data_IF_231259521288
#
_entry.id   IF_231259521288
#
_cell.length_a   1.000
_cell.length_b   1.000
_cell.length_c   1.000
_cell.angle_alpha   90.00
_cell.angle_beta   90.00
_cell.angle_gamma   90.00
#
_symmetry.space_group_name_H-M   'P 1'
#
loop_
_entity.id
_entity.type
_entity.pdbx_description
1 polymer ?
#
# COMPACT_ATOMS: atom_id res chain seq x y z
N UNK A 1 3.42 23.71 -51.83
CA UNK A 1 3.94 22.53 -51.13
C UNK A 1 2.97 22.72 -49.62
N UNK A 2 1.79 23.04 -49.33
CA UNK A 2 1.49 23.17 -48.12
C UNK A 2 0.45 22.99 -47.40
N UNK A 3 0.18 21.60 -48.00
CA UNK A 3 -1.76 20.94 -47.03
C UNK A 3 -0.45 19.57 -46.37
N UNK A 4 0.16 18.66 -46.69
CA UNK A 4 0.37 17.26 -46.29
C UNK A 4 1.08 17.24 -44.88
N UNK A 5 1.99 18.53 -44.56
CA UNK A 5 2.74 18.52 -43.32
C UNK A 5 1.91 18.60 -42.13
N UNK A 6 0.99 19.40 -41.97
CA UNK A 6 -0.27 19.76 -41.15
C UNK A 6 -1.07 18.05 -40.86
N UNK A 7 -0.70 17.93 -41.64
CA UNK A 7 -2.09 16.19 -41.03
C UNK A 7 -1.32 15.11 -40.33
N UNK A 8 0.15 15.34 -40.35
CA UNK A 8 0.74 13.76 -39.97
C UNK A 8 1.67 14.25 -38.41
N UNK A 9 1.46 15.57 -38.17
CA UNK A 9 1.76 15.54 -37.03
C UNK A 9 0.37 15.81 -35.76
N UNK A 10 -0.44 15.43 -35.88
CA UNK A 10 -1.85 15.40 -34.93
C UNK A 10 -1.67 14.06 -34.24
N UNK A 11 -1.32 12.79 -34.93
CA UNK A 11 -1.29 11.07 -34.30
C UNK A 11 -0.36 11.06 -33.09
N UNK A 12 0.57 12.02 -32.72
CA UNK A 12 1.78 11.58 -31.52
C UNK A 12 1.56 12.07 -30.40
N UNK A 13 0.03 12.46 -29.83
CA UNK A 13 0.08 13.17 -28.89
C UNK A 13 -0.62 12.43 -27.53
N UNK A 14 -1.13 11.37 -27.78
CA UNK A 14 -2.10 10.83 -27.47
C UNK A 14 -1.68 9.86 -26.23
N UNK A 15 -0.10 9.28 -26.38
CA UNK A 15 0.54 8.01 -25.96
C UNK A 15 0.94 8.63 -24.75
N UNK A 16 1.06 9.66 -24.16
CA UNK A 16 1.63 10.16 -22.79
C UNK A 16 0.17 10.12 -21.78
N UNK A 17 -0.86 9.61 -22.00
CA UNK A 17 -1.31 9.21 -20.37
C UNK A 17 -0.76 8.42 -19.78
N UNK A 18 0.32 8.94 -19.10
CA UNK A 18 1.11 7.87 -18.44
C UNK A 18 0.19 7.54 -16.91
N UNK A 19 0.37 6.24 -16.73
CA UNK A 19 -0.51 5.61 -15.55
C UNK A 19 0.04 6.79 -13.95
N UNK A 20 -0.38 7.90 -14.05
CA UNK A 20 -0.48 8.50 -12.51
C UNK A 20 -0.92 7.52 -11.52
N UNK A 21 -0.37 6.50 -11.32
CA UNK A 21 -0.55 6.08 -9.82
C UNK A 21 0.47 6.40 -8.74
N UNK A 22 -0.79 7.21 -8.68
CA UNK A 22 -0.04 7.84 -7.14
C UNK A 22 -0.10 6.60 -5.68
N UNK A 23 1.16 6.55 -5.82
CA UNK A 23 1.30 5.35 -4.94
C UNK A 23 1.07 6.02 -3.62
N UNK A 24 -0.43 6.07 -3.34
CA UNK A 24 -1.00 6.44 -1.92
C UNK A 24 -0.29 5.44 -1.13
N UNK A 25 -0.52 6.00 0.54
CA UNK A 25 0.33 5.88 1.55
C UNK A 25 -1.24 4.61 2.03
N UNK A 26 -0.69 3.23 2.24
CA UNK A 26 -1.28 1.85 2.63
C UNK A 26 -1.51 1.89 4.35
N UNK A 27 -2.82 1.55 4.27
CA UNK A 27 -2.90 2.10 6.25
C UNK A 27 -3.04 0.18 6.14
N UNK A 28 -2.26 -0.04 7.72
CA UNK A 28 -2.20 -1.46 7.85
C UNK A 28 -2.79 -1.44 9.06
N UNK A 29 -4.16 -2.21 9.44
CA UNK A 29 -4.30 -2.68 10.99
C UNK A 29 -3.67 -3.76 11.63
N UNK A 30 -3.38 -3.56 12.33
CA UNK A 30 -2.17 -4.77 13.04
C UNK A 30 -2.61 -4.87 14.74
N UNK A 31 -3.98 -5.70 14.60
CA UNK A 31 -4.48 -5.47 15.77
C UNK A 31 -4.18 -6.98 16.54
N UNK A 32 -4.81 -7.16 18.15
CA UNK A 32 -4.39 -8.44 18.85
C UNK A 32 -4.69 -9.64 18.26
N UNK A 33 -6.09 -9.37 17.69
CA UNK A 33 -6.76 -10.91 16.65
C UNK A 33 -6.51 -10.94 15.54
N UNK A 34 -6.11 -10.03 14.81
CA UNK A 34 -6.09 -9.77 13.11
C UNK A 34 -4.84 -9.01 12.54
N UNK A 35 -4.81 -9.01 11.17
CA UNK A 35 -4.23 -8.00 10.38
C UNK A 35 -5.12 -7.45 9.36
N UNK A 36 -5.10 -6.42 8.72
CA UNK A 36 -5.98 -5.98 8.15
C UNK A 36 -5.43 -4.62 6.60
N UNK A 37 -5.70 -4.85 5.99
CA UNK A 37 -5.13 -3.95 4.85
C UNK A 37 -6.55 -3.74 3.58
N UNK A 38 -6.82 -2.76 3.28
CA UNK A 38 -8.37 -2.69 2.48
C UNK A 38 -9.11 -3.48 2.92
N UNK A 39 -9.51 -4.45 2.08
CA UNK A 39 -10.47 -5.58 2.03
C UNK A 39 -10.03 -6.90 2.72
N UNK A 40 -8.85 -6.42 2.88
CA UNK A 40 -8.06 -8.27 2.91
C UNK A 40 -7.95 -8.36 4.99
N UNK A 41 -8.73 -9.23 5.13
CA UNK A 41 -8.58 -9.38 6.88
C UNK A 41 -8.32 -10.49 7.09
N UNK A 42 -6.93 -11.19 8.15
CA UNK A 42 -6.62 -12.10 8.13
C UNK A 42 -5.93 -12.87 9.74
N UNK A 43 -5.93 -13.51 10.43
CA UNK A 43 -5.47 -13.77 11.55
C UNK A 43 -4.13 -14.14 11.79
N UNK A 44 -3.36 -13.87 10.20
CA UNK A 44 -2.03 -14.62 9.96
C UNK A 44 -1.70 -12.82 9.09
N UNK A 45 -0.43 -12.59 9.17
CA UNK A 45 0.39 -11.42 8.53
C UNK A 45 0.93 -12.11 7.05
N UNK A 46 1.13 -13.35 6.34
CA UNK A 46 1.10 -13.28 5.28
C UNK A 46 0.29 -12.49 4.05
N UNK A 47 -1.10 -13.23 4.37
CA UNK A 47 -2.36 -12.64 3.24
C UNK A 47 -2.02 -10.83 3.32
N UNK A 48 -2.40 -9.96 4.60
CA UNK A 48 -2.18 -8.52 4.35
C UNK A 48 -0.47 -8.68 4.10
N UNK A 49 0.62 -8.72 4.07
CA UNK A 49 1.41 -8.49 3.58
C UNK A 49 1.36 -8.50 2.25
N UNK A 50 1.21 -9.71 1.29
CA UNK A 50 0.84 -10.02 0.15
C UNK A 50 0.29 -8.96 -0.52
N UNK A 51 -0.87 -8.65 -0.09
CA UNK A 51 -1.85 -7.03 -0.39
C UNK A 51 -1.31 -6.02 -0.54
N UNK A 52 -0.62 -5.62 0.67
CA UNK A 52 0.62 -4.65 0.51
C UNK A 52 1.01 -4.70 -0.54
N UNK A 53 2.03 -5.83 -0.82
CA UNK A 53 2.96 -5.70 -1.79
C UNK A 53 2.40 -5.99 -3.03
N UNK A 54 1.68 -6.12 -3.42
CA UNK A 54 0.46 -6.13 -4.74
C UNK A 54 -0.02 -4.75 -5.02
N UNK A 55 -0.02 -4.14 -4.21
CA UNK A 55 -0.53 -2.29 -4.34
C UNK A 55 0.84 -1.47 -4.65
N UNK A 56 1.86 -2.70 -4.46
CA UNK A 56 3.38 -1.19 -4.25
C UNK A 56 3.46 0.04 -3.89
N UNK A 57 2.66 0.28 -2.55
CA UNK A 57 2.75 1.41 -2.33
C UNK A 57 4.25 2.38 -1.62
N UNK A 58 4.12 3.39 -1.92
CA UNK A 58 5.74 4.06 -1.33
C UNK A 58 5.95 3.98 0.33
N UNK A 59 4.60 4.49 0.78
CA UNK A 59 4.35 4.21 2.09
C UNK A 59 3.69 3.35 3.31
N UNK A 60 4.06 2.72 3.89
CA UNK A 60 2.95 1.75 4.94
C UNK A 60 2.92 2.51 6.34
N UNK A 61 1.61 2.73 6.40
CA UNK A 61 0.84 3.35 8.00
C UNK A 61 0.37 1.98 8.87
N UNK A 62 1.28 1.94 9.98
CA UNK A 62 0.76 0.58 10.76
C UNK A 62 -0.28 1.28 12.23
N UNK A 63 -1.02 0.76 12.17
CA UNK A 63 -1.91 0.99 13.33
C UNK A 63 -2.26 0.19 14.25
N UNK A 64 -1.85 0.12 15.35
CA UNK A 64 -2.30 -0.78 16.11
C UNK A 64 -2.74 -0.24 17.76
N UNK A 65 -3.17 -1.41 18.76
CA UNK A 65 -3.89 -1.26 19.56
C UNK A 65 -2.90 -1.40 20.53
N UNK A 66 -2.56 -0.75 21.90
CA UNK A 66 -1.72 -0.79 22.77
C UNK A 66 -1.59 -2.48 23.60
N UNK A 67 -2.84 -2.65 23.41
CA UNK A 67 -2.83 -4.37 23.69
C UNK A 67 -2.61 -5.28 22.63
N UNK A 68 -1.85 -4.91 21.22
CA UNK A 68 -1.46 -5.56 20.16
C UNK A 68 -0.14 -6.12 20.66
N UNK A 69 0.15 -7.49 20.82
CA UNK A 69 1.51 -8.31 21.08
C UNK A 69 2.33 -7.87 20.06
N UNK A 70 3.72 -7.17 21.15
CA UNK A 70 4.69 -6.83 19.41
C UNK A 70 5.15 -7.66 18.76
N UNK A 71 5.13 -9.27 19.38
CA UNK A 71 5.59 -10.12 18.59
C UNK A 71 4.88 -10.02 17.11
N UNK A 72 3.37 -10.04 16.81
CA UNK A 72 2.33 -9.86 15.80
C UNK A 72 3.07 -8.63 14.45
N UNK A 73 3.53 -7.09 15.27
CA UNK A 73 3.92 -6.13 14.95
C UNK A 73 5.74 -6.76 14.35
N UNK A 74 6.77 -6.68 15.06
CA UNK A 74 7.51 -7.53 14.88
C UNK A 74 7.58 -8.82 13.13
N UNK A 75 6.69 -9.98 13.12
CA UNK A 75 6.46 -10.55 11.90
C UNK A 75 5.98 -9.76 11.21
N UNK A 76 4.85 -8.99 11.16
CA UNK A 76 4.54 -8.19 9.95
C UNK A 76 5.69 -7.21 9.29
N UNK A 77 6.16 -6.39 10.28
CA UNK A 77 7.39 -5.67 9.48
C UNK A 77 8.36 -6.78 8.97
N UNK A 78 9.35 -7.70 9.50
CA UNK A 78 10.10 -8.45 8.75
C UNK A 78 9.73 -9.33 7.54
N UNK A 79 8.17 -9.48 7.38
CA UNK A 79 7.51 -10.01 6.30
C UNK A 79 7.55 -9.35 5.18
N UNK A 80 7.00 -7.90 5.06
CA UNK A 80 6.75 -6.69 4.42
C UNK A 80 8.47 -5.94 3.86
N UNK A 81 9.43 -6.55 5.12
CA UNK A 81 10.60 -5.59 4.86
C UNK A 81 11.61 -6.94 3.92
N UNK A 82 10.96 -7.72 3.50
CA UNK A 82 11.89 -8.53 2.84
C UNK A 82 11.14 -8.85 1.82
N UNK A 83 10.07 -7.80 1.53
CA UNK A 83 9.36 -8.11 -0.06
C UNK A 83 8.88 -6.38 -0.51
N UNK A 84 9.22 -5.68 0.28
CA UNK A 84 8.60 -3.98 -0.30
C UNK A 84 9.64 -3.74 0.43
N UNK A 85 10.05 -2.34 -0.87
CA UNK A 85 11.11 -1.07 0.07
C UNK A 85 10.41 -0.18 0.06
N UNK A 86 8.68 -0.38 0.75
CA UNK A 86 8.17 0.71 1.08
C UNK A 86 8.73 1.76 2.24
N UNK A 87 8.52 2.96 2.60
CA UNK A 87 8.97 3.05 3.87
C UNK A 87 7.68 3.04 4.75
N UNK A 88 8.01 2.55 6.03
CA UNK A 88 7.19 2.41 7.43
C UNK A 88 6.97 2.97 8.14
N UNK A 89 5.76 3.49 8.75
CA UNK A 89 5.58 4.28 9.97
C UNK A 89 4.39 3.50 10.72
N UNK A 90 4.16 3.98 12.07
CA UNK A 90 3.58 3.27 12.67
C UNK A 90 3.08 4.36 13.86
N UNK A 91 1.80 4.13 14.65
CA UNK A 91 0.83 4.74 15.29
C UNK A 91 -0.16 3.82 16.04
N UNK A 92 0.02 4.61 17.41
CA UNK A 92 -1.52 3.90 18.28
C UNK A 92 -2.93 4.42 17.84
N UNK A 93 -4.05 3.48 18.02
CA UNK A 93 -5.67 4.23 18.09
C UNK A 93 -5.32 4.77 19.30
N UNK A 94 -6.01 5.98 19.33
CA UNK A 94 -6.59 6.45 20.37
C UNK A 94 -7.54 5.41 21.02
N UNK A 95 -8.52 4.93 20.21
CA UNK A 95 -9.59 4.08 20.87
C UNK A 95 -8.97 2.75 20.13
N UNK A 96 -9.21 1.71 20.79
CA UNK A 96 -8.85 0.34 19.76
C UNK A 96 -10.41 -0.10 19.46
N UNK A 97 -10.34 -0.90 18.12
CA UNK A 97 -11.69 -1.19 17.58
C UNK A 97 -11.87 -2.17 17.30
N UNK A 98 -11.36 -3.28 18.89
CA UNK A 98 -11.31 -4.52 19.33
C UNK A 98 -11.54 -4.03 20.17
N UNK A 99 -12.33 -3.65 21.24
CA UNK A 99 -12.60 -3.27 22.71
C UNK A 99 -14.02 -4.14 23.39
#
# INVERSE_FOLDING_TARGET
MDAMLVRTLLFSVALLAGCSTTTETVHVQILPTQYKAGDVTSALATPVVDEVVRLRPDKVHLSMCRSTPNAKVLQFNAELQARSGAKVTAGFYDACPES
#
